data_IF_715932351605
#
_entry.id   IF_715932351605
#
_cell.length_a   1.000
_cell.length_b   1.000
_cell.length_c   1.000
_cell.angle_alpha   90.00
_cell.angle_beta   90.00
_cell.angle_gamma   90.00
#
_symmetry.space_group_name_H-M   'P 1'
#
loop_
_entity.id
_entity.type
_entity.pdbx_description
1 polymer ?
#
# COMPACT_ATOMS: atom_id res chain seq x y z
N UNK A 1 -9.86 12.46 1.65
CA UNK A 1 -9.34 10.87 1.50
C UNK A 1 -7.76 10.69 1.33
N UNK A 2 -7.40 9.79 2.34
CA UNK A 2 -6.30 9.99 1.88
C UNK A 2 -5.53 9.36 1.23
N UNK A 3 -4.62 9.49 0.53
CA UNK A 3 -3.74 8.63 -0.35
C UNK A 3 -2.59 8.20 0.19
N UNK A 4 -2.14 7.12 -0.51
CA UNK A 4 -1.10 6.25 0.18
C UNK A 4 0.49 6.72 -1.20
N UNK A 5 1.37 6.85 -0.80
CA UNK A 5 2.24 6.71 -1.52
C UNK A 5 2.81 5.55 -1.89
N UNK A 6 3.24 4.81 -3.08
CA UNK A 6 3.52 3.44 -3.52
C UNK A 6 4.60 3.54 -4.05
N UNK A 7 5.36 2.77 -4.38
CA UNK A 7 6.39 2.31 -5.44
C UNK A 7 6.05 1.46 -5.88
N UNK A 8 6.47 1.74 -7.53
CA UNK A 8 6.11 0.85 -8.49
C UNK A 8 7.06 -0.92 -8.74
N UNK A 9 7.15 -2.25 -8.61
CA UNK A 9 5.51 -2.34 -9.59
C UNK A 9 4.01 -2.53 -8.38
N UNK A 10 4.55 -2.34 -7.30
CA UNK A 10 3.46 -2.43 -5.91
C UNK A 10 2.17 -2.07 -6.30
N UNK A 11 2.71 -0.41 -6.88
CA UNK A 11 1.01 0.30 -6.86
C UNK A 11 0.64 -0.60 -8.03
N UNK A 12 1.06 -0.99 -9.12
CA UNK A 12 -0.17 -1.48 -9.99
C UNK A 12 -0.51 -3.03 -9.71
N UNK A 13 0.69 -3.58 -9.33
CA UNK A 13 -0.09 -5.04 -8.53
C UNK A 13 -1.63 -5.21 -7.71
N UNK A 14 -1.54 -3.91 -6.59
CA UNK A 14 -2.59 -3.41 -5.88
C UNK A 14 -3.81 -3.13 -6.33
N UNK A 15 -3.52 -2.24 -8.15
CA UNK A 15 -4.85 -1.79 -8.57
C UNK A 15 -5.40 -2.61 -9.00
N UNK A 16 -4.58 -3.48 -9.84
CA UNK A 16 -4.95 -4.79 -10.73
C UNK A 16 -5.22 -5.87 -9.93
N UNK A 17 -5.50 -5.56 -8.54
CA UNK A 17 -5.94 -6.89 -7.97
C UNK A 17 -5.01 -7.92 -7.27
N UNK A 18 -3.75 -8.03 -7.49
CA UNK A 18 -2.69 -9.10 -7.68
C UNK A 18 -2.23 -8.85 -6.43
N UNK A 19 -2.06 -7.85 -5.90
CA UNK A 19 -1.39 -7.84 -4.21
C UNK A 19 -2.49 -6.94 -4.01
N UNK A 20 -3.01 -7.66 -2.47
CA UNK A 20 -4.18 -7.54 -1.81
C UNK A 20 -3.46 -7.55 -0.27
N UNK A 21 -2.05 -7.36 -0.05
CA UNK A 21 -1.05 -7.04 1.27
C UNK A 21 0.04 -6.02 0.99
N UNK A 22 0.08 -5.08 1.29
CA UNK A 22 1.16 -3.92 1.14
C UNK A 22 1.55 -3.90 2.91
N UNK A 23 3.45 -4.68 2.54
CA UNK A 23 3.83 -4.06 3.95
C UNK A 23 4.78 -3.04 4.07
N UNK A 24 4.11 -3.10 5.49
CA UNK A 24 5.15 -1.82 6.27
C UNK A 24 5.38 -1.95 7.13
N UNK A 25 7.01 -0.88 7.68
CA UNK A 25 7.54 -0.91 8.87
C UNK A 25 6.57 -0.43 10.13
N UNK A 26 4.96 0.13 9.88
CA UNK A 26 4.63 0.79 10.74
C UNK A 26 2.93 0.17 10.85
N UNK A 27 2.33 0.34 11.90
CA UNK A 27 0.54 0.17 12.08
C UNK A 27 0.23 0.79 11.43
N UNK A 28 -0.92 1.09 10.91
CA UNK A 28 -1.91 2.29 10.75
C UNK A 28 -3.58 1.65 11.37
N UNK A 29 -3.96 3.23 12.03
CA UNK A 29 -5.38 2.75 12.50
C UNK A 29 -6.37 3.69 11.18
N UNK A 30 -5.31 4.07 10.00
CA UNK A 30 -6.50 4.67 9.06
C UNK A 30 -7.24 3.41 7.75
N UNK A 31 -8.59 3.33 8.09
CA UNK A 31 -9.45 2.34 7.48
C UNK A 31 -10.55 3.15 6.28
N UNK A 32 -11.03 2.24 5.66
CA UNK A 32 -11.61 2.57 4.64
C UNK A 32 -11.22 2.85 2.87
N UNK A 33 -11.51 3.46 2.44
CA UNK A 33 -11.15 4.63 1.15
C UNK A 33 -10.05 4.71 1.24
N UNK A 34 -8.82 4.56 0.16
CA UNK A 34 -7.83 5.24 0.00
C UNK A 34 -7.33 5.56 -1.31
N UNK A 35 -6.62 6.45 -1.69
CA UNK A 35 -6.51 6.91 -3.20
C UNK A 35 -4.89 6.06 -3.36
N UNK A 36 -4.51 5.37 -4.38
CA UNK A 36 -3.06 4.90 -4.42
C UNK A 36 -2.14 6.08 -5.26
N UNK A 37 -1.38 6.59 -4.91
CA UNK A 37 -0.67 7.33 -5.56
C UNK A 37 0.93 6.54 -6.09
N UNK A 38 1.77 6.48 -7.56
CA UNK A 38 2.61 5.95 -7.44
C UNK A 38 3.67 7.10 -7.11
N UNK A 39 4.83 6.71 -6.75
CA UNK A 39 6.02 7.29 -6.28
C UNK A 39 6.41 7.93 -7.20
N UNK A 40 6.78 9.42 -7.11
CA UNK A 40 7.33 10.49 -8.22
C UNK A 40 6.13 11.33 -8.73
N UNK A 41 5.19 10.35 -9.44
CA UNK A 41 4.19 10.68 -10.35
C UNK A 41 3.60 11.93 -9.68
N UNK A 42 3.05 12.55 -8.63
CA UNK A 42 2.12 13.27 -8.32
C UNK A 42 0.95 13.21 -8.83
N UNK A 43 0.34 11.97 -8.68
CA UNK A 43 -0.97 11.51 -9.51
C UNK A 43 -1.38 10.53 -8.70
N UNK A 44 -2.98 10.49 -8.46
CA UNK A 44 -3.77 9.26 -8.21
C UNK A 44 -4.11 8.64 -9.25
N UNK A 45 -3.60 6.61 -8.99
CA UNK A 45 -3.70 5.79 -10.30
C UNK A 45 -5.05 5.12 -9.65
N UNK A 46 -5.58 5.61 -9.03
CA UNK A 46 -6.63 4.86 -8.76
C UNK A 46 -7.04 4.70 -7.02
N UNK A 47 -8.42 3.45 -6.07
CA UNK A 47 -8.60 3.30 -4.68
C UNK A 47 -8.29 2.01 -4.66
N UNK A 48 -8.15 2.01 -3.50
CA UNK A 48 -8.95 0.80 -2.74
C UNK A 48 -9.10 0.97 -1.08
N UNK A 49 -9.67 -0.33 -0.64
CA UNK A 49 -10.22 0.16 0.57
C UNK A 49 -9.10 -0.59 1.80
N UNK A 50 -8.45 0.06 2.46
CA UNK A 50 -7.74 -0.37 3.64
C UNK A 50 -8.54 -0.95 4.85
N UNK A 51 -8.45 -2.24 5.03
CA UNK A 51 -10.10 -2.48 5.90
C UNK A 51 -9.06 -3.55 7.44
N UNK A 52 -7.77 -3.59 7.15
CA UNK A 52 -7.23 -4.19 8.16
C UNK A 52 -5.69 -4.01 8.31
N UNK A 53 -4.98 -3.98 9.51
CA UNK A 53 -3.88 -3.91 9.41
C UNK A 53 -3.16 -5.04 10.88
N UNK A 54 -2.46 -6.31 10.17
CA UNK A 54 -2.03 -7.18 10.87
C UNK A 54 0.00 -7.12 11.07
N UNK A 55 -0.13 -7.62 12.09
CA UNK A 55 1.75 -7.56 12.86
C UNK A 55 2.47 -9.05 12.39
N UNK A 56 2.73 -9.30 11.55
CA UNK A 56 3.40 -10.04 10.97
C UNK A 56 4.85 -10.19 11.56
N UNK A 57 5.16 -11.36 12.38
CA UNK A 57 6.02 -12.23 13.21
C UNK A 57 6.87 -12.70 13.07
N UNK A 58 7.01 -14.02 12.71
CA UNK A 58 7.48 -15.05 12.47
C UNK A 58 7.68 -15.24 10.71
N UNK A 59 8.24 -16.13 10.48
CA UNK A 59 8.52 -16.57 9.25
C UNK A 59 7.46 -17.27 8.56
N UNK A 60 6.67 -18.34 9.41
CA UNK A 60 5.38 -18.73 8.96
C UNK A 60 4.42 -18.04 8.56
N UNK A 61 4.04 -16.94 9.34
CA UNK A 61 3.37 -16.07 8.73
C UNK A 61 3.51 -15.47 7.65
N UNK A 62 4.88 -14.89 7.47
CA UNK A 62 5.13 -14.02 6.34
C UNK A 62 5.39 -15.00 4.92
N UNK A 63 5.53 -16.39 5.02
CA UNK A 63 4.96 -16.79 4.18
C UNK A 63 4.04 -17.20 3.42
N UNK A 64 2.82 -17.34 4.73
CA UNK A 64 1.54 -17.76 4.68
C UNK A 64 0.72 -16.90 3.57
N UNK A 65 1.20 -15.59 3.84
CA UNK A 65 0.82 -14.33 3.04
C UNK A 65 1.25 -13.86 2.13
N UNK A 66 2.30 -15.02 1.31
CA UNK A 66 3.23 -14.84 0.40
C UNK A 66 2.48 -14.34 -1.20
N UNK A 67 1.45 -14.69 -1.55
CA UNK A 67 0.34 -15.16 -2.37
C UNK A 67 -0.31 -13.24 -2.29
N UNK A 68 -0.60 -13.02 -0.99
CA UNK A 68 -1.43 -11.50 -0.88
C UNK A 68 -0.74 -10.30 -0.89
N UNK A 69 0.78 -10.18 -0.37
CA UNK A 69 2.03 -9.40 -0.53
C UNK A 69 2.85 -9.29 -1.54
N UNK A 70 3.33 -10.31 -2.24
CA UNK A 70 3.55 -10.99 -3.52
C UNK A 70 5.17 -10.32 -3.45
N UNK A 71 6.09 -9.78 -2.34
CA UNK A 71 7.32 -9.54 -2.17
C UNK A 71 7.81 -11.28 -1.56
N UNK A 72 9.23 -11.32 -2.90
CA UNK A 72 10.00 -12.29 -3.16
C UNK A 72 11.06 -12.92 -2.16
N UNK A 73 11.52 -11.44 -1.08
CA UNK A 73 12.59 -12.13 -0.63
C UNK A 73 12.15 -13.08 0.74
N UNK A 74 13.30 -13.48 1.05
CA UNK A 74 12.89 -14.00 2.64
C UNK A 74 12.58 -13.45 3.68
N UNK A 75 11.92 -13.86 5.15
CA UNK A 75 11.81 -13.41 5.93
C UNK A 75 12.79 -12.33 7.02
N UNK A 76 13.86 -13.46 6.50
CA UNK A 76 14.77 -12.71 7.23
C UNK A 76 15.50 -11.53 6.68
N UNK A 77 15.43 -11.01 5.38
CA UNK A 77 16.05 -10.37 4.57
C UNK A 77 15.10 -8.84 5.00
N UNK A 78 13.57 -9.11 5.56
CA UNK A 78 13.30 -7.61 5.93
C UNK A 78 13.61 -6.86 6.67
N UNK A 79 13.95 -5.90 6.13
CA UNK A 79 14.73 -4.39 7.18
C UNK A 79 14.07 -3.87 8.17
N UNK A 80 12.66 -3.92 8.31
CA UNK A 80 11.85 -3.29 9.35
C UNK A 80 11.99 -4.23 10.77
N UNK A 81 12.09 -3.12 11.44
CA UNK A 81 12.45 -3.74 12.97
C UNK A 81 10.86 -4.24 13.52
N UNK A 82 9.51 -3.85 13.17
CA UNK A 82 8.49 -4.56 12.96
C UNK A 82 7.78 -4.74 11.54
N UNK A 83 7.08 -6.01 11.46
CA UNK A 83 6.41 -6.19 9.98
C UNK A 83 4.88 -5.91 10.46
N UNK A 84 4.27 -4.94 9.48
CA UNK A 84 3.33 -4.92 9.15
C UNK A 84 1.96 -5.44 8.06
N UNK A 85 0.93 -6.27 7.39
CA UNK A 85 0.74 -6.65 6.36
C UNK A 85 -0.25 -5.35 6.77
N UNK A 86 -0.60 -4.64 5.76
CA UNK A 86 -1.98 -3.47 5.48
C UNK A 86 -2.66 -4.45 4.70
N UNK A 87 -3.87 -4.84 4.64
CA UNK A 87 -4.87 -5.51 3.81
C UNK A 87 -5.93 -5.08 3.11
N UNK A 88 -5.77 -4.94 1.83
CA UNK A 88 -6.71 -4.36 0.75
C UNK A 88 -7.62 -4.70 -0.21
N UNK A 89 -8.25 -3.91 -0.32
CA UNK A 89 -9.50 -5.12 -0.85
C UNK A 89 -10.07 -3.80 -1.87
N UNK A 90 -11.12 -4.51 -3.25
CA UNK A 90 -11.87 -3.64 -3.61
C UNK A 90 -11.28 -2.34 -4.73
N UNK A 91 -10.07 -2.81 -5.10
CA UNK A 91 -9.53 -2.34 -5.91
C UNK A 91 -9.78 -1.50 -7.23
N UNK A 92 -9.35 -0.21 -7.70
CA UNK A 92 -10.62 0.54 -8.71
C UNK A 92 -9.42 1.14 -9.00
N UNK A 93 -8.92 0.84 -10.44
CA UNK A 93 -8.06 1.23 -11.15
C UNK A 93 -8.82 2.61 -12.03
N UNK A 94 -8.12 4.11 -11.95
CA UNK A 94 -8.56 4.81 -12.98
C UNK A 94 -8.17 4.92 -14.44
N UNK A 95 -9.18 5.00 -15.27
CA UNK A 95 -8.67 5.26 -16.76
C UNK A 95 -7.90 6.72 -17.02
N UNK A 96 -7.66 7.40 -16.31
CA UNK A 96 -6.72 8.88 -16.09
C UNK A 96 -6.17 8.65 -15.01
N UNK A 97 -4.87 9.08 -14.76
CA UNK A 97 -4.70 9.42 -13.57
C UNK A 97 -5.23 11.13 -13.11
N UNK A 98 -5.36 10.78 -11.54
CA UNK A 98 -5.62 12.77 -11.28
C UNK A 98 -4.40 12.84 -10.80
N UNK A 99 -4.03 14.62 -10.86
CA UNK A 99 -2.97 15.30 -10.37
C UNK A 99 -3.36 15.60 -9.20
N UNK A 100 -2.45 15.65 -8.10
CA UNK A 100 -3.04 16.29 -6.73
C UNK A 100 -1.86 17.00 -6.92
N UNK A 101 -1.80 18.28 -5.41
CA UNK A 101 -0.63 19.06 -5.45
C UNK A 101 0.19 18.50 -4.04
N UNK A 102 1.47 17.57 -4.52
CA UNK A 102 1.86 17.38 -3.53
C UNK A 102 2.52 18.37 -2.39
N UNK A 103 2.88 18.48 -1.32
CA UNK A 103 3.01 19.19 -0.15
C UNK A 103 4.81 18.82 0.21
N UNK A 104 5.28 19.40 0.30
CA UNK A 104 6.60 19.15 1.01
C UNK A 104 6.38 18.58 2.11
N UNK A 105 7.39 17.73 2.32
CA UNK A 105 7.13 16.48 3.95
C UNK A 105 6.45 15.53 3.40
N UNK A 106 5.58 15.11 2.25
CA UNK A 106 4.64 14.24 2.49
C UNK A 106 5.18 12.83 2.04
N UNK A 107 5.56 11.74 2.45
CA UNK A 107 6.70 11.02 2.04
C UNK A 107 5.84 9.39 1.98
N UNK A 108 4.85 9.48 2.74
CA UNK A 108 3.76 7.87 2.98
C UNK A 108 2.42 8.25 2.78
N UNK A 109 2.00 9.64 3.63
CA UNK A 109 0.17 9.87 3.38
C UNK A 109 0.02 11.49 2.94
N UNK A 110 -0.96 11.46 1.98
CA UNK A 110 -1.27 12.63 1.46
C UNK A 110 -2.64 12.46 1.72
N UNK A 111 -3.12 13.76 2.53
CA UNK A 111 -4.13 14.61 2.07
C UNK A 111 -4.71 14.76 0.83
N UNK A 112 -6.12 13.93 0.39
CA UNK A 112 -6.57 14.24 -0.91
C UNK A 112 -7.26 15.07 -0.75
N UNK A 113 -7.69 16.27 -1.51
CA UNK A 113 -9.14 17.29 -1.38
C UNK A 113 -9.88 16.40 -2.16
N UNK A 114 -11.42 16.04 -1.86
CA UNK A 114 -12.34 14.99 -2.84
C UNK A 114 -13.30 16.25 -3.76
#
# INVERSE_FOLDING_TARGET
MKGLIIKEPWADLILEGQKNMELRGSNTKIRGKIGIIKSGSKRVFGTVELIDCVEITNRDDYNSYRENHMVSCEFEHITYKKLYGWILKNPIKFKEPIPYEHKLGCVIWVNLEE
#
